data_IF_102474736320
#
_entry.id   IF_102474736320
#
_cell.length_a   1.000
_cell.length_b   1.000
_cell.length_c   1.000
_cell.angle_alpha   90.00
_cell.angle_beta   90.00
_cell.angle_gamma   90.00
#
_symmetry.space_group_name_H-M   'P 1'
#
loop_
_entity.id
_entity.type
_entity.pdbx_description
1 polymer ?
#
# COMPACT_ATOMS: atom_id res chain seq x y z
N UNK A 1 66.14 18.16 -36.71
CA UNK A 1 65.99 19.49 -36.90
C UNK A 1 65.60 20.38 -35.31
N UNK A 2 65.98 20.39 -34.45
CA UNK A 2 65.38 21.76 -33.36
C UNK A 2 66.19 22.70 -33.79
N UNK A 3 65.90 23.96 -33.26
CA UNK A 3 66.27 24.35 -32.47
C UNK A 3 64.99 25.90 -32.24
N UNK A 4 64.74 26.03 -30.87
CA UNK A 4 65.22 26.74 -29.51
C UNK A 4 64.47 28.12 -29.22
N UNK A 5 63.58 28.27 -28.02
CA UNK A 5 64.23 28.59 -27.08
C UNK A 5 63.97 30.58 -27.35
N UNK A 6 63.83 31.11 -26.17
CA UNK A 6 63.63 30.99 -24.93
C UNK A 6 62.40 31.91 -24.31
N UNK A 7 62.27 31.33 -22.67
CA UNK A 7 63.25 32.24 -21.03
C UNK A 7 62.57 32.88 -20.63
N UNK A 8 62.41 34.08 -19.81
CA UNK A 8 62.47 33.07 -18.16
C UNK A 8 61.88 34.17 -17.18
N UNK A 9 61.64 33.47 -16.02
CA UNK A 9 62.08 34.37 -14.41
C UNK A 9 60.54 33.86 -13.85
N UNK A 10 60.69 32.75 -12.82
CA UNK A 10 61.19 32.59 -11.64
C UNK A 10 61.04 33.46 -10.59
N UNK A 11 60.51 32.85 -9.20
CA UNK A 11 60.33 33.18 -7.88
C UNK A 11 59.87 31.81 -7.52
N UNK A 12 61.11 31.14 -6.57
CA UNK A 12 61.11 30.20 -5.60
C UNK A 12 60.72 29.97 -4.04
N UNK A 13 60.26 28.82 -4.13
CA UNK A 13 60.03 28.66 -2.38
C UNK A 13 59.42 27.49 -1.52
N UNK A 14 59.45 26.27 -2.08
CA UNK A 14 60.06 25.35 -1.38
C UNK A 14 60.07 25.14 0.11
N UNK A 15 58.71 23.95 0.55
CA UNK A 15 59.28 22.78 1.62
C UNK A 15 58.06 21.73 2.31
N UNK A 16 58.11 20.67 1.62
CA UNK A 16 57.59 19.80 2.77
C UNK A 16 56.74 18.75 2.21
N UNK A 17 56.79 17.27 1.84
CA UNK A 17 56.31 16.09 2.10
C UNK A 17 56.38 15.51 3.29
N UNK A 18 55.96 13.73 3.66
CA UNK A 18 54.74 13.49 3.23
C UNK A 18 53.86 12.96 4.40
N UNK A 19 52.53 12.21 3.51
CA UNK A 19 52.03 10.40 4.75
C UNK A 19 51.08 11.33 5.33
N UNK A 20 50.10 10.62 4.89
CA UNK A 20 49.04 9.54 5.78
C UNK A 20 48.05 8.48 4.92
N UNK A 21 48.54 7.49 4.56
CA UNK A 21 47.54 6.29 4.53
C UNK A 21 46.87 6.12 5.70
N UNK A 22 45.24 5.60 5.20
CA UNK A 22 44.82 4.72 6.07
C UNK A 22 43.43 4.89 5.77
N UNK A 23 42.96 3.35 5.33
CA UNK A 23 41.12 2.97 5.28
C UNK A 23 40.33 3.81 6.56
N UNK A 24 39.37 4.56 5.20
CA UNK A 24 37.80 5.07 6.20
C UNK A 24 36.75 4.28 5.07
N UNK A 25 36.28 3.19 6.16
CA UNK A 25 35.19 2.38 6.33
C UNK A 25 34.40 3.02 5.61
N UNK A 26 33.09 2.51 4.40
CA UNK A 26 32.31 2.89 3.75
C UNK A 26 31.30 2.77 5.17
N UNK A 27 30.21 4.19 5.93
CA UNK A 27 29.71 4.09 6.62
C UNK A 27 28.10 3.05 6.07
N UNK A 28 28.48 1.61 6.37
CA UNK A 28 27.42 0.70 6.60
C UNK A 28 26.67 0.87 7.90
N UNK A 29 25.44 1.65 7.64
CA UNK A 29 24.69 1.12 8.90
C UNK A 29 24.22 -0.13 9.26
N UNK A 30 24.36 -1.00 10.05
CA UNK A 30 23.68 -2.42 10.09
C UNK A 30 22.85 -1.54 11.36
N UNK A 31 21.16 -1.47 10.83
CA UNK A 31 20.20 -2.02 11.92
C UNK A 31 19.84 -3.03 12.18
N UNK A 32 19.78 -3.46 13.95
CA UNK A 32 19.40 -4.64 14.50
C UNK A 32 18.26 -4.36 14.79
N UNK A 33 17.73 -5.33 14.30
CA UNK A 33 15.49 -5.27 14.75
C UNK A 33 15.81 -6.28 16.14
N UNK A 34 15.09 -5.93 16.87
CA UNK A 34 14.14 -6.12 18.03
C UNK A 34 13.28 -7.13 17.98
N UNK A 35 13.33 -8.30 17.81
CA UNK A 35 11.66 -9.15 17.38
C UNK A 35 11.36 -9.43 18.47
N UNK A 36 10.14 -8.60 18.90
CA UNK A 36 9.35 -9.61 20.38
C UNK A 36 8.62 -10.47 19.76
N UNK A 37 9.06 -12.05 20.03
CA UNK A 37 8.51 -13.36 19.35
C UNK A 37 7.32 -13.36 21.19
N UNK A 38 6.11 -13.98 20.72
CA UNK A 38 5.44 -14.60 21.19
C UNK A 38 4.16 -13.79 22.51
N UNK A 39 3.80 -14.77 22.96
CA UNK A 39 2.34 -13.96 24.55
C UNK A 39 3.53 -14.30 26.00
N UNK A 40 3.33 -13.52 26.42
CA UNK A 40 4.04 -14.12 27.56
C UNK A 40 2.85 -14.24 28.74
N UNK A 41 2.88 -15.77 28.84
CA UNK A 41 2.15 -16.18 29.86
C UNK A 41 2.49 -15.23 31.30
N UNK A 42 1.15 -14.09 31.24
CA UNK A 42 1.08 -13.93 33.34
C UNK A 42 1.20 -15.05 34.05
N UNK A 43 2.10 -15.25 34.65
CA UNK A 43 1.80 -15.61 35.70
C UNK A 43 1.44 -14.90 36.97
N UNK A 44 0.33 -15.22 37.31
CA UNK A 44 -0.57 -14.53 38.18
C UNK A 44 0.27 -14.82 39.55
N UNK A 45 0.92 -13.93 40.11
CA UNK A 45 0.80 -13.23 41.20
C UNK A 45 0.35 -13.37 41.94
N UNK A 46 -0.24 -14.21 42.91
CA UNK A 46 -1.48 -14.00 43.94
C UNK A 46 -1.24 -12.61 44.86
N UNK A 47 -1.49 -11.18 45.12
CA UNK A 47 -1.79 -10.53 46.22
C UNK A 47 -2.19 -11.24 47.78
N UNK A 48 -1.35 -11.40 48.79
CA UNK A 48 -2.21 -11.30 49.84
C UNK A 48 -3.02 -10.55 49.92
N UNK A 49 -4.09 -11.19 50.72
CA UNK A 49 -5.05 -10.61 51.50
C UNK A 49 -5.15 -9.57 52.86
N UNK A 50 -5.35 -8.36 52.47
CA UNK A 50 -5.39 -7.57 53.43
C UNK A 50 -6.33 -6.38 53.08
N UNK A 51 -7.62 -6.45 54.11
CA UNK A 51 -8.83 -5.71 54.21
C UNK A 51 -8.66 -3.85 54.32
N UNK A 52 -9.70 -2.92 53.74
CA UNK A 52 -10.38 -2.33 54.28
C UNK A 52 -11.16 -1.37 53.56
N UNK A 53 -12.91 -1.45 54.25
CA UNK A 53 -13.63 -0.26 53.52
C UNK A 53 -13.46 1.13 53.23
N UNK A 54 -14.27 1.04 52.01
CA UNK A 54 -14.71 2.95 52.52
C UNK A 54 -15.62 2.61 50.75
N UNK A 55 -16.81 3.50 50.72
CA UNK A 55 -17.86 3.69 49.46
C UNK A 55 -17.06 4.84 48.46
N UNK A 56 -17.28 4.88 47.58
CA UNK A 56 -17.44 5.76 46.70
C UNK A 56 -17.79 5.58 45.02
N UNK A 57 -18.98 5.59 44.34
CA UNK A 57 -18.94 5.03 43.21
C UNK A 57 -18.62 6.53 42.57
N UNK A 58 -18.32 5.68 40.98
CA UNK A 58 -18.20 6.31 39.99
C UNK A 58 -17.21 7.87 39.75
N UNK A 59 -16.76 8.30 39.13
CA UNK A 59 -16.42 9.00 37.46
C UNK A 59 -14.85 8.89 37.47
N UNK A 60 -14.37 8.81 36.41
CA UNK A 60 -12.77 8.37 35.90
C UNK A 60 -12.69 7.71 34.61
N UNK A 61 -13.05 8.52 33.71
CA UNK A 61 -11.83 9.19 32.75
C UNK A 61 -11.12 7.73 32.11
N UNK A 62 -11.87 7.47 30.98
CA UNK A 62 -10.95 6.92 29.82
C UNK A 62 -10.15 8.04 29.33
N UNK A 63 -9.07 7.82 29.95
CA UNK A 63 -7.80 8.72 29.05
C UNK A 63 -6.83 8.03 27.96
N UNK A 64 -7.18 8.49 27.09
CA UNK A 64 -6.59 8.66 25.28
C UNK A 64 -5.41 7.10 25.96
N UNK A 65 -5.44 6.14 24.89
CA UNK A 65 -4.16 5.42 24.43
C UNK A 65 -4.08 5.47 23.33
N UNK A 66 -2.87 6.61 23.08
CA UNK A 66 -2.79 6.81 21.55
C UNK A 66 -2.21 5.85 20.48
N UNK A 67 -2.80 5.31 19.79
CA UNK A 67 -1.93 4.09 18.68
C UNK A 67 -1.14 5.31 17.81
N UNK A 68 0.27 5.17 18.14
CA UNK A 68 0.98 5.81 17.79
C UNK A 68 1.29 5.14 16.27
N UNK A 69 0.82 5.80 15.19
CA UNK A 69 0.92 5.43 13.55
C UNK A 69 2.60 5.95 13.42
N UNK A 70 3.20 5.01 12.90
CA UNK A 70 4.57 4.86 13.00
C UNK A 70 4.54 4.87 11.11
N UNK A 71 4.65 6.51 10.62
CA UNK A 71 4.59 6.72 9.51
C UNK A 71 6.16 6.42 9.17
N UNK A 72 6.28 4.89 8.29
CA UNK A 72 7.54 4.88 8.20
C UNK A 72 8.48 5.68 7.18
N UNK A 73 9.49 6.43 7.79
CA UNK A 73 10.40 7.72 7.09
C UNK A 73 10.83 6.45 5.54
N UNK A 74 10.50 7.65 4.60
CA UNK A 74 11.06 7.03 3.39
C UNK A 74 12.19 6.20 3.10
N UNK A 75 12.30 5.18 2.79
CA UNK A 75 13.79 4.61 2.53
C UNK A 75 13.68 3.56 3.85
N UNK A 76 12.88 3.43 4.81
CA UNK A 76 13.24 2.22 5.62
C UNK A 76 12.93 0.90 4.75
N UNK A 77 13.93 0.05 4.96
CA UNK A 77 13.40 -1.52 4.60
C UNK A 77 12.49 -2.08 5.26
N UNK A 78 11.64 -2.73 4.27
CA UNK A 78 10.64 -3.32 4.65
C UNK A 78 10.87 -5.05 4.83
N UNK A 79 10.37 -5.61 6.02
CA UNK A 79 10.35 -7.12 6.18
C UNK A 79 9.08 -7.47 5.84
N UNK A 80 9.04 -8.06 5.07
CA UNK A 80 7.74 -8.71 3.94
C UNK A 80 7.80 -10.32 4.43
N UNK A 81 6.98 -11.27 5.37
CA UNK A 81 7.53 -12.50 5.91
C UNK A 81 7.11 -13.25 4.74
N UNK A 82 7.37 -13.81 3.66
CA UNK A 82 7.38 -14.41 2.74
C UNK A 82 7.35 -15.82 2.46
N UNK A 83 6.50 -16.81 2.54
CA UNK A 83 6.54 -18.45 2.23
C UNK A 83 8.07 -18.47 1.16
N UNK A 84 9.04 -19.03 2.93
CA UNK A 84 9.73 -19.50 2.40
C UNK A 84 9.63 -21.32 1.68
N UNK A 85 10.37 -21.49 0.58
CA UNK A 85 10.64 -22.68 0.30
C UNK A 85 12.32 -22.89 0.59
N UNK A 86 12.15 -23.90 1.63
CA UNK A 86 13.31 -23.82 2.27
C UNK A 86 13.94 -23.73 3.80
N UNK A 87 14.34 -24.33 4.40
CA UNK A 87 14.94 -24.52 5.53
C UNK A 87 16.24 -23.22 5.57
N UNK A 88 16.01 -22.25 6.65
CA UNK A 88 17.11 -21.76 7.05
C UNK A 88 16.44 -19.55 7.58
N UNK A 89 15.80 -19.96 9.09
CA UNK A 89 15.88 -18.40 9.37
C UNK A 89 17.00 -17.11 9.24
N UNK A 90 16.62 -16.67 8.39
CA UNK A 90 17.58 -14.88 7.65
C UNK A 90 16.16 -14.65 7.39
N UNK A 91 15.93 -13.08 8.15
CA UNK A 91 15.25 -12.47 6.89
C UNK A 91 15.38 -12.30 6.14
N UNK A 92 14.52 -12.52 5.25
CA UNK A 92 15.03 -12.38 3.72
C UNK A 92 14.23 -11.04 3.51
N UNK A 93 15.27 -9.93 3.03
CA UNK A 93 14.95 -9.05 2.51
C UNK A 93 14.21 -8.68 1.31
N UNK A 94 12.99 -7.65 1.86
CA UNK A 94 12.46 -7.36 0.63
C UNK A 94 13.47 -7.16 -0.95
N UNK A 95 12.54 -7.99 -1.84
CA UNK A 95 13.45 -7.78 -3.42
C UNK A 95 13.72 -6.69 -3.57
N UNK A 96 14.37 -6.45 -4.61
CA UNK A 96 15.13 -4.96 -4.93
C UNK A 96 14.27 -3.85 -5.71
N UNK A 97 13.42 -5.10 -6.79
CA UNK A 97 12.49 -4.60 -7.40
C UNK A 97 11.11 -4.08 -6.40
N UNK A 98 10.75 -4.67 -5.51
CA UNK A 98 9.70 -4.77 -4.90
C UNK A 98 10.11 -3.56 -3.75
N UNK A 99 10.96 -3.19 -3.43
CA UNK A 99 11.30 -1.56 -2.64
C UNK A 99 11.70 -0.45 -4.19
N UNK A 100 11.83 -0.93 -5.29
CA UNK A 100 12.21 0.36 -6.33
C UNK A 100 10.34 0.35 -6.63
N UNK A 101 9.44 -0.62 -6.50
CA UNK A 101 8.21 -0.14 -6.54
C UNK A 101 7.48 0.83 -5.58
N UNK A 102 7.48 0.41 -4.24
CA UNK A 102 7.51 1.08 -3.40
C UNK A 102 7.90 2.58 -3.75
N UNK A 103 8.88 2.77 -4.16
CA UNK A 103 10.05 4.42 -4.13
C UNK A 103 8.97 4.90 -5.20
N UNK A 104 8.68 4.30 -6.77
CA UNK A 104 8.19 5.14 -7.68
C UNK A 104 6.75 4.92 -7.30
N UNK A 105 6.57 4.77 -5.78
CA UNK A 105 4.95 4.92 -5.47
C UNK A 105 3.82 4.72 -6.55
N UNK A 106 3.96 3.88 -7.80
CA UNK A 106 3.03 3.55 -8.70
C UNK A 106 2.32 1.98 -7.90
N UNK A 107 0.60 2.22 -7.94
CA UNK A 107 0.31 1.14 -7.23
C UNK A 107 0.26 -0.36 -7.91
N UNK A 108 -0.29 -0.08 -9.53
CA UNK A 108 0.40 -0.93 -10.04
C UNK A 108 1.40 -1.85 -10.34
N UNK A 109 2.72 -1.43 -10.25
CA UNK A 109 3.69 -1.88 -10.10
C UNK A 109 3.88 -2.32 -8.49
N UNK A 110 3.75 -1.96 -7.62
CA UNK A 110 3.90 -2.37 -6.57
C UNK A 110 2.59 -3.82 -6.33
N UNK A 111 1.44 -3.57 -6.40
CA UNK A 111 0.97 -4.82 -7.11
C UNK A 111 1.65 -6.07 -8.21
N UNK A 112 2.21 -5.97 -9.08
CA UNK A 112 3.03 -6.84 -10.08
C UNK A 112 3.66 -7.53 -9.19
N UNK A 113 5.09 -6.44 -8.36
CA UNK A 113 5.90 -7.22 -8.02
C UNK A 113 5.60 -7.58 -6.94
N UNK A 114 4.53 -7.31 -6.15
CA UNK A 114 4.33 -8.60 -4.81
C UNK A 114 3.66 -9.74 -5.55
N UNK A 115 3.04 -9.57 -6.72
CA UNK A 115 2.39 -10.87 -6.74
C UNK A 115 3.59 -11.80 -7.41
N UNK A 116 4.59 -11.26 -8.35
CA UNK A 116 6.05 -11.65 -8.45
C UNK A 116 6.61 -12.51 -7.56
N UNK A 117 6.46 -11.70 -6.17
CA UNK A 117 7.43 -12.09 -5.13
C UNK A 117 6.59 -13.08 -4.38
N UNK A 118 5.69 -13.12 -4.65
CA UNK A 118 4.49 -14.14 -4.07
C UNK A 118 4.46 -15.92 -4.93
N UNK A 119 4.97 -15.66 -5.71
CA UNK A 119 5.10 -16.22 -7.19
C UNK A 119 3.67 -17.02 -7.44
N UNK A 120 3.15 -15.73 -7.96
CA UNK A 120 1.63 -15.97 -8.44
C UNK A 120 1.66 -16.13 -10.35
N UNK A 121 0.56 -16.88 -10.53
CA UNK A 121 0.95 -16.89 -11.80
C UNK A 121 -0.69 -16.53 -12.54
N UNK A 122 -1.58 -17.05 -12.30
CA UNK A 122 -3.06 -16.44 -11.98
C UNK A 122 -3.73 -15.92 -11.25
N UNK A 123 -4.39 -15.01 -11.11
CA UNK A 123 -4.46 -13.77 -10.40
C UNK A 123 -6.15 -13.01 -11.10
N UNK A 124 -7.21 -13.07 -10.08
CA UNK A 124 -8.34 -12.21 -9.76
C UNK A 124 -7.87 -10.74 -9.38
N UNK A 125 -8.65 -9.97 -10.25
CA UNK A 125 -8.81 -8.34 -9.41
C UNK A 125 -10.38 -8.18 -9.66
N UNK A 126 -10.74 -8.16 -7.85
CA UNK A 126 -11.70 -8.27 -7.47
C UNK A 126 -12.33 -6.39 -7.14
N UNK A 127 -13.17 -6.40 -7.94
CA UNK A 127 -13.56 -4.33 -8.13
C UNK A 127 -12.53 -3.93 -9.41
N UNK A 128 -12.78 -4.57 -10.44
CA UNK A 128 -11.84 -4.14 -11.49
C UNK A 128 -11.58 -3.26 -12.15
N UNK A 129 -13.23 -2.93 -12.15
CA UNK A 129 -13.54 -1.62 -12.85
C UNK A 129 -13.14 -1.53 -14.41
N UNK A 130 -12.64 -0.85 -15.05
CA UNK A 130 -12.30 -0.95 -16.49
C UNK A 130 -11.22 -1.90 -17.10
N UNK A 131 -10.88 -2.11 -15.80
CA UNK A 131 -9.94 -3.23 -16.30
C UNK A 131 -8.58 -2.96 -16.25
N UNK A 132 -8.38 -2.20 -15.93
CA UNK A 132 -6.69 -1.72 -16.12
C UNK A 132 -5.72 -1.98 -15.40
N UNK A 133 -6.30 -3.08 -14.44
CA UNK A 133 -5.05 -4.13 -13.63
C UNK A 133 -4.69 -5.17 -14.72
N UNK A 134 -6.14 -5.56 -14.77
CA UNK A 134 -6.03 -6.78 -15.28
C UNK A 134 -5.24 -6.77 -16.80
N UNK A 135 -5.75 -5.24 -17.43
CA UNK A 135 -4.59 -4.93 -18.73
C UNK A 135 -3.36 -5.53 -18.36
N UNK A 136 -2.75 -4.75 -17.22
CA UNK A 136 -1.44 -4.20 -16.65
C UNK A 136 -0.81 -6.03 -16.32
N UNK A 137 -1.38 -6.55 -15.70
CA UNK A 137 -1.30 -8.07 -15.71
C UNK A 137 -0.75 -8.87 -16.38
N UNK A 138 -1.80 -8.79 -17.20
CA UNK A 138 -2.12 -9.29 -18.57
C UNK A 138 -0.24 -9.65 -19.50
N UNK A 139 -0.37 -8.14 -19.71
CA UNK A 139 0.98 -7.55 -20.26
C UNK A 139 2.58 -8.04 -19.33
N UNK A 140 2.09 -8.46 -18.13
CA UNK A 140 3.19 -8.85 -17.20
C UNK A 140 3.57 -10.48 -17.30
N UNK A 141 2.49 -10.77 -18.17
CA UNK A 141 2.45 -13.08 -18.39
C UNK A 141 1.48 -13.31 -17.35
N UNK A 142 0.67 -12.79 -16.76
CA UNK A 142 -0.29 -13.08 -15.78
C UNK A 142 -1.37 -13.67 -16.21
N UNK A 143 -1.81 -14.53 -16.08
CA UNK A 143 -2.72 -15.53 -16.35
C UNK A 143 -4.32 -14.64 -15.52
N UNK A 144 -4.33 -13.33 -16.08
CA UNK A 144 -5.52 -12.55 -15.43
C UNK A 144 -6.77 -12.56 -15.94
N UNK A 145 -8.16 -12.74 -14.78
CA UNK A 145 -9.15 -12.25 -14.79
C UNK A 145 -9.73 -11.14 -13.62
N UNK A 146 -10.98 -10.39 -14.15
CA UNK A 146 -11.52 -9.34 -13.27
C UNK A 146 -12.92 -9.71 -12.93
N UNK A 147 -13.51 -8.89 -12.10
CA UNK A 147 -15.10 -9.06 -11.07
C UNK A 147 -15.13 -7.48 -11.09
N UNK A 148 -16.89 -6.99 -11.41
CA UNK A 148 -17.03 -5.70 -11.18
C UNK A 148 -18.32 -5.77 -10.97
N UNK A 149 -19.40 -5.27 -9.65
CA UNK A 149 -20.65 -5.14 -9.90
C UNK A 149 -21.56 -3.93 -11.09
N UNK A 150 -20.75 -3.57 -11.69
CA UNK A 150 -21.04 -2.47 -12.80
C UNK A 150 -20.82 -3.04 -14.09
N UNK A 151 -22.05 -3.33 -14.70
CA UNK A 151 -21.92 -4.50 -16.08
C UNK A 151 -21.32 -3.44 -16.83
N UNK A 152 -21.46 -2.21 -17.12
CA UNK A 152 -20.55 -1.48 -17.81
C UNK A 152 -19.09 -1.31 -17.55
N UNK A 153 -18.60 -1.06 -16.85
CA UNK A 153 -17.29 -1.50 -16.24
C UNK A 153 -16.64 -2.95 -17.08
N UNK A 154 -17.00 -3.42 -16.88
CA UNK A 154 -16.95 -5.15 -17.25
C UNK A 154 -17.05 -5.28 -18.66
N UNK A 155 -17.74 -4.31 -19.23
CA UNK A 155 -17.62 -4.22 -20.97
C UNK A 155 -16.71 -3.59 -21.28
N UNK A 156 -16.20 -2.38 -20.65
CA UNK A 156 -14.69 -1.60 -21.43
C UNK A 156 -13.87 -2.22 -20.74
N UNK A 157 -14.06 -3.09 -19.90
CA UNK A 157 -13.12 -4.15 -19.27
C UNK A 157 -12.40 -5.25 -20.46
N UNK A 158 -13.96 -6.05 -20.68
CA UNK A 158 -13.72 -6.85 -22.09
C UNK A 158 -12.97 -6.08 -23.32
N UNK A 159 -13.49 -5.09 -23.76
CA UNK A 159 -12.60 -4.20 -24.38
C UNK A 159 -11.70 -3.79 -24.51
N UNK A 160 -10.80 -3.89 -23.98
CA UNK A 160 -9.40 -3.69 -23.40
C UNK A 160 -8.51 -4.32 -23.22
N UNK A 161 -8.86 -5.78 -23.05
CA UNK A 161 -8.42 -6.67 -22.78
C UNK A 161 -9.76 -8.78 -23.13
N UNK A 162 -9.69 -8.52 -24.51
CA UNK A 162 -10.23 -9.53 -25.12
C UNK A 162 -10.19 -10.46 -24.66
N UNK A 163 -8.78 -11.20 -24.20
CA UNK A 163 -8.26 -12.45 -23.78
C UNK A 163 -8.42 -13.00 -22.56
N UNK A 164 -8.42 -11.92 -21.56
CA UNK A 164 -8.92 -12.33 -20.44
C UNK A 164 -10.10 -12.92 -19.74
N UNK A 165 -10.70 -12.94 -18.54
CA UNK A 165 -11.57 -13.23 -17.94
C UNK A 165 -12.70 -12.11 -17.47
N UNK A 166 -13.26 -12.32 -17.58
CA UNK A 166 -14.50 -11.28 -17.08
C UNK A 166 -16.04 -11.48 -16.24
N UNK A 167 -16.29 -11.12 -14.95
CA UNK A 167 -17.89 -11.57 -14.70
C UNK A 167 -18.25 -10.38 -14.16
N UNK A 168 -19.48 -9.76 -14.01
CA UNK A 168 -20.23 -8.91 -13.73
C UNK A 168 -20.74 -9.42 -12.42
N UNK A 169 -20.14 -9.26 -11.33
CA UNK A 169 -20.28 -10.19 -9.73
C UNK A 169 -19.73 -8.63 -8.85
N UNK A 170 -20.46 -9.06 -7.51
CA UNK A 170 -20.13 -8.19 -6.58
C UNK A 170 -18.64 -9.13 -5.60
N UNK A 171 -18.11 -8.62 -5.24
CA UNK A 171 -16.87 -9.47 -3.50
C UNK A 171 -17.60 -10.24 -3.30
N UNK A 172 -18.89 -10.21 -2.62
CA UNK A 172 -19.15 -11.06 -1.71
C UNK A 172 -20.37 -12.52 -2.46
N UNK A 173 -19.85 -13.32 -3.88
CA UNK A 173 -20.41 -13.97 -4.58
C UNK A 173 -19.70 -14.33 -5.79
N UNK A 174 -18.18 -14.62 -5.47
CA UNK A 174 -17.69 -14.61 -6.87
C UNK A 174 -17.93 -16.03 -7.39
N UNK A 175 -18.00 -16.07 -9.25
CA UNK A 175 -18.57 -16.63 -10.28
C UNK A 175 -17.33 -17.86 -10.04
N UNK A 176 -16.47 -18.01 -9.22
CA UNK A 176 -15.54 -18.84 -9.58
C UNK A 176 -15.22 -19.92 -8.50
N UNK A 177 -14.90 -21.21 -9.33
CA UNK A 177 -14.31 -22.35 -8.31
C UNK A 177 -13.36 -22.43 -7.39
N UNK A 178 -13.66 -22.71 -5.94
CA UNK A 178 -12.63 -23.04 -4.64
C UNK A 178 -11.21 -22.99 -5.40
N UNK A 179 -10.23 -22.58 -5.07
CA UNK A 179 -8.92 -22.99 -5.63
C UNK A 179 -8.59 -22.54 -6.38
N UNK A 180 -9.08 -21.71 -7.56
CA UNK A 180 -9.03 -21.39 -9.11
C UNK A 180 -8.11 -21.05 -9.43
N UNK A 181 -7.24 -19.51 -8.46
CA UNK A 181 -6.56 -18.57 -8.34
C UNK A 181 -5.33 -18.99 -7.19
N UNK A 182 -3.66 -18.39 -8.03
CA UNK A 182 -2.99 -18.15 -7.23
C UNK A 182 -2.59 -16.95 -6.14
N UNK A 183 -3.16 -16.02 -6.75
CA UNK A 183 -3.36 -14.99 -5.79
C UNK A 183 -5.16 -14.02 -5.92
N UNK A 184 -5.51 -13.60 -5.20
CA UNK A 184 -6.73 -12.34 -5.48
C UNK A 184 -6.17 -11.15 -5.13
N UNK A 185 -6.44 -10.03 -5.84
CA UNK A 185 -6.24 -8.86 -5.53
C UNK A 185 -7.86 -7.94 -5.30
N UNK A 186 -7.15 -7.18 -4.31
CA UNK A 186 -8.23 -5.67 -3.80
C UNK A 186 -7.67 -4.43 -4.11
N UNK A 187 -7.61 -4.01 -4.91
CA UNK A 187 -6.62 -2.68 -5.61
C UNK A 187 -8.07 -1.65 -5.21
N UNK A 188 -8.13 -0.85 -4.30
CA UNK A 188 -9.08 0.38 -4.00
C UNK A 188 -10.08 0.17 -4.32
N UNK A 189 -10.95 -1.09 -3.55
CA UNK A 189 -11.95 -1.60 -3.90
C UNK A 189 -12.78 -2.10 -2.97
N UNK A 190 -12.12 -2.84 -1.56
CA UNK A 190 -12.63 -3.04 -0.27
C UNK A 190 -13.60 -1.75 0.27
N UNK A 191 -13.14 -0.99 0.43
CA UNK A 191 -14.28 -0.03 0.86
C UNK A 191 -15.42 0.37 0.00
N UNK A 192 -15.22 0.10 -0.73
CA UNK A 192 -16.97 -0.12 -2.02
C UNK A 192 -17.46 -0.87 -1.99
N UNK A 193 -17.39 -2.08 -0.86
CA UNK A 193 -17.95 -3.23 -0.29
C UNK A 193 -19.34 -2.71 0.75
N UNK A 194 -20.14 -2.80 0.58
CA UNK A 194 -21.30 -2.26 2.05
C UNK A 194 -20.51 -3.29 3.09
N UNK A 195 -20.21 -2.52 4.35
CA UNK A 195 -19.38 -2.68 5.61
C UNK A 195 -19.96 -3.96 6.00
N UNK A 196 -21.22 -4.50 5.86
CA UNK A 196 -21.77 -5.60 6.43
C UNK A 196 -21.60 -6.80 5.68
N UNK A 197 -20.69 -6.31 4.53
CA UNK A 197 -20.73 -7.48 3.40
C UNK A 197 -19.15 -7.78 3.04
N UNK A 198 -17.88 -6.65 3.99
CA UNK A 198 -16.94 -6.33 3.60
C UNK A 198 -16.16 -8.26 4.16
N UNK A 199 -16.98 -8.57 5.47
CA UNK A 199 -16.07 -10.07 6.14
C UNK A 199 -16.27 -10.89 4.85
N UNK A 200 -17.33 -10.93 4.54
CA UNK A 200 -17.94 -12.04 3.01
C UNK A 200 -17.15 -11.74 2.00
N UNK A 201 -16.53 -10.65 1.61
CA UNK A 201 -15.73 -10.78 0.49
C UNK A 201 -14.51 -11.51 0.50
N UNK A 202 -13.59 -10.91 1.76
CA UNK A 202 -12.93 -11.77 1.89
C UNK A 202 -12.35 -12.93 2.11
N UNK A 203 -13.89 -13.82 2.69
CA UNK A 203 -13.69 -14.95 3.03
C UNK A 203 -14.39 -15.71 1.00
N UNK A 204 -15.21 -14.54 0.36
CA UNK A 204 -14.64 -15.30 -1.00
C UNK A 204 -13.52 -15.29 -1.61
N UNK A 205 -12.83 -14.27 -1.79
CA UNK A 205 -11.24 -14.23 -1.69
C UNK A 205 -10.28 -15.44 -1.15
N UNK A 206 -10.71 -15.82 0.02
CA UNK A 206 -10.07 -16.69 0.66
C UNK A 206 -10.76 -18.06 -0.04
N UNK A 207 -12.10 -18.24 -0.61
CA UNK A 207 -12.21 -19.43 -1.09
C UNK A 207 -11.60 -19.81 -2.37
N UNK A 208 -11.71 -18.69 -3.34
CA UNK A 208 -11.00 -18.81 -4.74
C UNK A 208 -9.41 -18.74 -5.12
N UNK A 209 -9.05 -18.44 -3.78
CA UNK A 209 -7.41 -18.55 -3.42
C UNK A 209 -7.06 -19.82 -3.29
N UNK A 210 -6.54 -20.69 -3.78
CA UNK A 210 -5.48 -21.70 -3.63
C UNK A 210 -4.92 -21.87 -2.35
N UNK A 211 -4.59 -22.87 -1.38
CA UNK A 211 -3.91 -23.02 -0.03
C UNK A 211 -2.50 -22.50 -0.33
N UNK A 212 -1.91 -21.66 1.15
CA UNK A 212 -0.55 -20.77 0.39
C UNK A 212 -0.68 -20.12 -0.66
N UNK A 213 -1.59 -19.85 -1.18
CA UNK A 213 -1.98 -18.26 -2.00
C UNK A 213 -1.70 -17.34 -1.40
N UNK A 214 -2.01 -15.89 -2.07
CA UNK A 214 -2.27 -15.04 -1.52
C UNK A 214 -2.98 -14.07 -1.82
N UNK A 215 -3.36 -13.12 -1.01
CA UNK A 215 -4.76 -12.37 -1.03
C UNK A 215 -3.86 -10.52 -0.93
N UNK A 216 -3.79 -9.94 -1.86
CA UNK A 216 -3.56 -8.89 -1.84
C UNK A 216 -4.50 -7.76 -1.38
N UNK A 217 -4.39 -6.68 -0.53
CA UNK A 217 -5.62 -5.92 -0.18
C UNK A 217 -4.34 -4.30 -0.50
N UNK A 218 -5.00 -3.42 -1.36
CA UNK A 218 -4.23 -2.02 -1.39
C UNK A 218 -5.83 -0.79 -1.05
N UNK A 219 -5.55 -0.28 -0.25
CA UNK A 219 -6.27 0.22 0.81
C UNK A 219 -5.92 1.74 0.75
N UNK A 220 -6.33 2.84 -0.11
CA UNK A 220 -6.06 4.49 0.24
C UNK A 220 -6.29 4.88 1.81
N UNK A 221 -5.40 5.80 2.67
CA UNK A 221 -5.95 6.24 3.80
C UNK A 221 -6.63 7.29 3.32
N UNK A 222 -7.06 7.39 4.89
CA UNK A 222 -8.22 8.42 4.63
C UNK A 222 -7.14 10.02 5.48
N UNK A 223 -5.94 10.20 4.18
CA UNK A 223 -4.85 11.57 4.78
C UNK A 223 -4.17 11.06 3.45
N UNK A 224 -3.29 12.18 3.75
CA UNK A 224 -2.61 13.16 1.97
C UNK A 224 -3.71 14.13 1.05
N UNK A 225 -2.59 14.52 0.75
CA UNK A 225 -3.50 15.96 0.00
C UNK A 225 -4.24 15.38 -1.22
N UNK A 226 -3.98 14.36 -1.74
CA UNK A 226 -5.27 14.30 -2.46
C UNK A 226 -6.34 13.74 -1.90
N UNK A 227 -6.62 13.67 -0.97
CA UNK A 227 -8.17 12.68 -0.15
C UNK A 227 -8.13 13.94 0.55
N UNK A 228 -7.58 15.07 0.96
CA UNK A 228 -7.77 16.79 1.55
C UNK A 228 -8.57 17.54 0.60
N UNK A 229 -7.98 17.12 -0.75
CA UNK A 229 -8.66 18.02 -1.88
C UNK A 229 -10.37 17.24 -2.54
N UNK A 230 -10.58 16.24 -2.09
CA UNK A 230 -11.25 15.46 -2.61
C UNK A 230 -12.41 15.43 -1.38
N UNK A 231 -12.10 15.35 -0.01
CA UNK A 231 -12.46 15.38 0.96
C UNK A 231 -14.12 16.17 1.02
N UNK A 232 -14.46 17.20 0.74
CA UNK A 232 -15.42 18.38 0.11
C UNK A 232 -16.78 17.88 -0.17
N UNK A 233 -16.11 17.12 -1.21
CA UNK A 233 -17.27 16.25 -2.55
C UNK A 233 -18.10 15.26 -1.87
N UNK A 234 -16.70 14.33 -0.96
CA UNK A 234 -16.74 13.15 -0.11
C UNK A 234 -16.14 12.71 1.22
N UNK A 235 -16.97 12.68 1.87
CA UNK A 235 -15.69 12.11 3.26
C UNK A 235 -15.72 10.99 3.28
N UNK A 236 -14.95 9.99 2.59
CA UNK A 236 -14.58 8.13 2.51
C UNK A 236 -13.84 8.21 3.82
N UNK A 237 -13.43 8.78 4.95
CA UNK A 237 -12.97 8.62 5.95
C UNK A 237 -13.41 7.07 6.81
N UNK A 238 -14.95 7.43 7.34
CA UNK A 238 -15.18 6.34 7.62
C UNK A 238 -15.19 5.17 6.85
N UNK A 239 -15.53 5.01 5.87
CA UNK A 239 -15.55 3.44 4.97
C UNK A 239 -14.05 3.21 4.65
N UNK A 240 -13.09 4.09 4.50
CA UNK A 240 -11.60 3.44 4.21
C UNK A 240 -11.48 2.56 5.73
N UNK A 241 -11.64 3.52 6.92
CA UNK A 241 -11.41 2.68 8.30
C UNK A 241 -12.24 1.46 8.54
N UNK A 242 -13.22 1.33 8.05
CA UNK A 242 -14.17 -0.14 8.27
C UNK A 242 -13.70 -1.00 7.23
N UNK A 243 -13.07 -0.71 6.15
CA UNK A 243 -12.31 -1.52 5.46
C UNK A 243 -11.02 -2.05 5.82
N UNK A 244 -10.38 -1.45 6.46
CA UNK A 244 -9.09 -1.70 7.39
C UNK A 244 -9.06 -2.31 8.55
N UNK A 245 -10.55 -2.26 9.48
CA UNK A 245 -11.52 -2.85 10.47
C UNK A 245 -11.62 -4.24 10.08
N UNK A 246 -12.28 -4.53 9.00
CA UNK A 246 -12.46 -5.98 8.53
C UNK A 246 -11.51 -6.61 7.94
N UNK A 247 -10.26 -6.40 7.69
CA UNK A 247 -8.88 -6.93 7.34
C UNK A 247 -8.49 -6.96 8.45
N UNK A 248 -8.73 -6.39 9.69
CA UNK A 248 -7.63 -7.34 10.97
C UNK A 248 -8.67 -7.87 11.72
N UNK A 249 -9.82 -7.75 11.82
CA UNK A 249 -10.72 -9.17 12.41
C UNK A 249 -10.53 -10.15 11.87
N UNK A 250 -10.65 -10.47 10.19
CA UNK A 250 -10.11 -11.46 9.25
C UNK A 250 -8.55 -12.21 9.68
N UNK A 251 -8.05 -11.42 10.27
CA UNK A 251 -6.96 -11.86 10.71
C UNK A 251 -6.72 -12.33 12.03
N UNK A 252 -7.33 -11.47 12.89
CA UNK A 252 -7.49 -12.01 14.38
C UNK A 252 -8.12 -12.87 14.42
N UNK A 253 -9.48 -13.33 13.76
CA UNK A 253 -10.03 -14.42 13.73
C UNK A 253 -9.85 -15.67 12.91
N UNK A 254 -8.47 -15.96 12.63
CA UNK A 254 -7.57 -16.68 11.59
C UNK A 254 -8.08 -17.08 10.94
N UNK A 255 -9.03 -16.12 9.68
CA UNK A 255 -9.08 -16.35 8.33
C UNK A 255 -7.94 -16.56 7.97
N UNK A 256 -7.02 -15.47 8.09
CA UNK A 256 -5.72 -15.56 7.09
C UNK A 256 -5.00 -15.18 8.03
N UNK A 257 -3.60 -15.60 7.58
CA UNK A 257 -2.32 -14.94 8.26
C UNK A 257 -2.06 -13.74 7.41
N UNK A 258 -1.51 -12.84 8.42
CA UNK A 258 -0.94 -11.44 7.64
C UNK A 258 0.22 -11.69 7.66
N UNK A 259 0.99 -11.66 6.74
CA UNK A 259 2.80 -11.69 5.81
C UNK A 259 3.31 -10.52 6.61
N UNK A 260 2.47 -9.24 6.05
CA UNK A 260 3.22 -7.95 6.42
C UNK A 260 2.04 -6.88 5.74
N UNK A 261 2.64 -5.45 5.76
CA UNK A 261 1.78 -4.70 5.68
C UNK A 261 2.48 -3.16 5.46
N UNK A 262 2.54 -2.46 4.71
CA UNK A 262 3.21 -1.52 3.75
C UNK A 262 2.47 0.17 3.34
N UNK A 263 2.79 1.01 4.13
CA UNK A 263 2.56 2.10 3.55
C UNK A 263 3.30 2.67 2.71
N UNK A 264 2.71 3.14 1.73
CA UNK A 264 3.30 3.90 0.34
C UNK A 264 2.92 4.83 -0.24
N UNK A 265 3.56 5.55 -1.01
CA UNK A 265 2.63 7.24 -1.30
C UNK A 265 2.49 7.22 -2.83
N UNK A 266 1.40 7.12 -3.22
CA UNK A 266 0.77 7.29 -4.55
C UNK A 266 0.83 9.53 -5.16
N UNK A 267 1.90 9.03 -5.82
CA UNK A 267 1.42 10.62 -6.63
C UNK A 267 1.02 10.81 -7.70
N UNK A 268 0.02 11.72 -7.74
CA UNK A 268 -0.91 11.72 -9.32
C UNK A 268 -0.95 12.77 -9.63
N UNK A 269 -1.21 13.33 -10.93
CA UNK A 269 -0.64 14.71 -11.92
C UNK A 269 -1.56 14.68 -12.69
N UNK A 270 -1.76 16.61 -12.18
CA UNK A 270 -2.81 16.91 -13.17
C UNK A 270 -2.69 18.61 -13.44
N UNK A 271 -3.11 18.60 -14.63
CA UNK A 271 -2.54 19.98 -15.46
C UNK A 271 -3.90 20.85 -14.57
N UNK A 272 -4.78 20.77 -14.26
CA UNK A 272 -5.25 21.56 -13.03
C UNK A 272 -6.81 21.08 -12.17
N UNK A 273 -7.37 21.61 -12.01
CA UNK A 273 -8.62 21.21 -11.00
C UNK A 273 -9.66 20.65 -11.92
N UNK A 274 -10.00 21.30 -12.80
CA UNK A 274 -10.92 20.55 -13.81
C UNK A 274 -11.09 18.83 -14.21
N UNK A 275 -9.39 18.57 -14.31
CA UNK A 275 -8.91 17.20 -14.57
C UNK A 275 -8.95 16.54 -13.38
N UNK A 276 -8.58 16.78 -12.18
CA UNK A 276 -8.93 16.49 -11.15
C UNK A 276 -10.08 15.72 -11.15
N UNK A 277 -11.43 17.03 -10.86
CA UNK A 277 -12.72 16.65 -10.70
C UNK A 277 -13.60 15.72 -11.74
N UNK A 278 -13.03 16.09 -12.87
CA UNK A 278 -13.05 15.11 -14.03
C UNK A 278 -12.74 13.53 -13.55
N UNK A 279 -11.63 13.51 -13.39
CA UNK A 279 -11.07 12.26 -12.78
C UNK A 279 -11.64 11.73 -11.56
N UNK A 280 -12.44 12.33 -10.69
CA UNK A 280 -12.87 12.34 -9.36
C UNK A 280 -14.81 11.45 -10.30
N UNK A 281 -14.94 12.30 -11.14
CA UNK A 281 -16.68 11.62 -11.71
C UNK A 281 -16.00 10.36 -12.29
N UNK A 282 -15.44 10.62 -13.39
CA UNK A 282 -15.12 9.16 -13.80
C UNK A 282 -15.06 8.01 -13.07
N UNK A 283 -14.35 7.82 -11.82
CA UNK A 283 -14.70 7.12 -10.63
C UNK A 283 -16.32 6.53 -9.97
N UNK A 284 -16.69 7.91 -9.52
CA UNK A 284 -18.01 7.92 -9.58
C UNK A 284 -18.75 9.23 -10.44
N UNK A 285 -19.92 8.43 -10.92
CA UNK A 285 -21.07 9.23 -11.33
C UNK A 285 -21.96 10.40 -10.75
N UNK A 286 -22.00 9.55 -9.45
CA UNK A 286 -22.96 10.74 -8.51
C UNK A 286 -22.19 11.61 -8.13
N UNK A 287 -20.74 11.53 -8.05
CA UNK A 287 -20.07 12.78 -7.92
C UNK A 287 -20.15 14.20 -8.67
N UNK A 288 -20.55 14.28 -10.04
CA UNK A 288 -21.51 14.86 -10.84
C UNK A 288 -21.34 16.58 -9.89
N UNK A 289 -22.71 15.99 -9.53
CA UNK A 289 -23.47 17.33 -8.92
C UNK A 289 -22.86 18.17 -7.73
N UNK A 290 -21.99 17.24 -6.94
CA UNK A 290 -21.18 18.06 -5.83
C UNK A 290 -19.83 18.56 -6.32
N UNK A 291 -19.19 18.11 -7.29
CA UNK A 291 -18.12 18.41 -8.06
C UNK A 291 -18.55 19.61 -8.74
N UNK A 292 -19.68 20.12 -9.43
CA UNK A 292 -20.18 21.24 -10.03
C UNK A 292 -20.06 22.44 -8.71
N UNK A 293 -21.16 21.94 -7.31
CA UNK A 293 -21.53 23.02 -6.83
C UNK A 293 -20.57 23.08 -6.00
N UNK A 294 -19.48 22.74 -5.64
CA UNK A 294 -18.16 22.93 -4.64
C UNK A 294 -17.05 23.12 -5.72
N UNK A 295 -17.14 23.17 -6.58
CA UNK A 295 -15.95 23.84 -7.41
C UNK A 295 -14.98 24.99 -7.24
N UNK A 296 -15.26 25.58 -6.58
CA UNK A 296 -14.31 26.56 -5.91
C UNK A 296 -14.01 26.38 -4.65
N UNK A 297 -14.52 25.87 -4.29
CA UNK A 297 -14.07 25.18 -3.03
C UNK A 297 -12.96 24.63 -3.03
N UNK A 298 -13.19 23.30 -3.78
CA UNK A 298 -11.99 22.60 -4.53
C UNK A 298 -10.67 23.12 -4.65
N UNK A 299 -10.87 23.89 -6.21
CA UNK A 299 -10.09 25.14 -6.20
C UNK A 299 -8.75 25.58 -5.47
N UNK A 300 -9.66 25.95 -4.45
CA UNK A 300 -9.01 26.66 -2.82
C UNK A 300 -8.42 25.42 -2.61
N UNK A 301 -8.83 24.19 -2.13
CA UNK A 301 -8.27 23.31 -1.65
C UNK A 301 -6.68 22.50 -2.46
N UNK A 302 -7.21 22.41 -3.62
CA UNK A 302 -6.27 22.23 -4.65
C UNK A 302 -4.76 22.79 -4.52
N UNK A 303 -5.34 24.09 -4.28
CA UNK A 303 -4.00 25.11 -4.63
C UNK A 303 -3.61 25.20 -3.56
N UNK A 304 -4.01 24.63 -2.48
CA UNK A 304 -3.34 24.52 -0.77
C UNK A 304 -2.60 23.48 -0.86
N UNK A 305 -3.45 21.81 -1.57
CA UNK A 305 -2.78 20.83 -1.10
C UNK A 305 -1.74 20.38 -1.81
N UNK A 306 -1.89 20.95 -3.26
CA UNK A 306 -0.71 20.56 -4.58
C UNK A 306 0.58 21.26 -4.44
N UNK A 307 1.48 20.15 -5.17
CA UNK A 307 2.81 21.12 -5.08
C UNK A 307 2.78 21.42 -6.47
N UNK A 308 3.89 22.48 -6.90
CA UNK A 308 4.09 22.15 -8.64
C UNK A 308 4.86 20.90 -9.01
N UNK A 309 4.73 20.30 -10.01
CA UNK A 309 5.62 19.59 -10.60
C UNK A 309 5.48 19.61 -12.27
N UNK A 310 6.16 20.50 -12.46
CA UNK A 310 6.45 20.81 -14.26
C UNK A 310 5.28 21.77 -14.39
N UNK A 311 5.04 21.46 -15.68
CA UNK A 311 3.23 21.73 -15.85
C UNK A 311 2.12 21.50 -15.73
N UNK A 312 2.48 20.56 -14.38
CA UNK A 312 1.43 19.89 -13.38
C UNK A 312 1.51 20.13 -11.96
N UNK A 313 0.33 20.30 -11.49
CA UNK A 313 0.20 19.84 -10.34
C UNK A 313 0.34 18.36 -9.33
N UNK A 314 1.00 18.08 -8.50
CA UNK A 314 0.89 16.57 -8.00
C UNK A 314 0.26 17.06 -6.47
N UNK A 315 0.02 16.00 -6.47
CA UNK A 315 -0.86 15.25 -5.18
C UNK A 315 -0.86 14.08 -4.92
N UNK A 316 -0.39 13.94 -3.57
CA UNK A 316 -0.24 12.68 -2.81
C UNK A 316 -1.18 11.96 -2.23
N UNK A 317 -1.50 10.52 -2.45
CA UNK A 317 -2.30 9.41 -1.66
C UNK A 317 -1.25 8.75 -1.03
N UNK A 318 -1.32 8.45 0.27
CA UNK A 318 -0.84 7.43 0.91
C UNK A 318 -1.61 6.23 0.53
N UNK A 319 -1.51 5.19 0.34
CA UNK A 319 -1.84 3.51 0.49
C UNK A 319 -1.32 2.79 1.45
N UNK A 320 -2.23 2.13 1.75
CA UNK A 320 -1.16 0.86 2.77
C UNK A 320 -1.96 -0.77 1.60
N UNK A 321 -0.70 -1.62 1.77
CA UNK A 321 -0.87 -2.87 1.01
C UNK A 321 -0.75 -3.75 2.07
N UNK A 322 -1.70 -4.67 2.34
CA UNK A 322 -1.30 -5.96 2.93
C UNK A 322 -1.27 -7.44 2.66
N UNK A 323 -0.89 -8.04 2.62
CA UNK A 323 -0.37 -9.68 2.27
C UNK A 323 -0.69 -10.45 3.64
N UNK A 324 -2.24 -11.08 2.58
CA UNK A 324 -2.73 -12.19 3.48
C UNK A 324 -2.46 -13.69 3.34
N UNK A 325 -2.38 -14.34 3.82
CA UNK A 325 -1.94 -15.89 3.45
C UNK A 325 -3.08 -16.71 3.51
N UNK A 326 -3.58 -17.65 2.65
CA UNK A 326 -4.65 -18.60 2.89
C UNK A 326 -4.08 -19.87 3.26
N UNK A 327 -4.59 -20.21 4.44
CA UNK A 327 -4.46 -21.43 4.97
C UNK A 327 -3.16 -20.87 6.29
N UNK A 328 -2.70 -22.26 7.09
CA UNK A 328 -1.90 -22.26 8.02
C UNK A 328 -0.29 -22.48 7.62
#
# INVERSE_FOLDING_TARGET
MFPTAGRAGQGRSARGTPTASADGHSNRAFVMILVLTGPQRLMKTRPAAGACAGRQCLLGHLSDQQVEMAVAPAGSALTVDLPSSGTGAHPMQTPEALNAAFVSGNSHTVVVESLRTAGARSVLDIGCGGGRLVARLSAEGFAAAGVDPHAPAVEAARNKTPAAQFAVSGAQSLPFDPASFDAAVFLNSLHHVPVDEMGKALDEAGRVVREGGAILIVEPLAEGSYFETMRPIEDETAIRHAAGVAIADAVREGRFRLRGNVVFRETVRFKNVDEFLSRLVAVDASRAGAAERLHDEIETHFRLQSQQDGDHFKLVQPLRIYWLAVGN
#
